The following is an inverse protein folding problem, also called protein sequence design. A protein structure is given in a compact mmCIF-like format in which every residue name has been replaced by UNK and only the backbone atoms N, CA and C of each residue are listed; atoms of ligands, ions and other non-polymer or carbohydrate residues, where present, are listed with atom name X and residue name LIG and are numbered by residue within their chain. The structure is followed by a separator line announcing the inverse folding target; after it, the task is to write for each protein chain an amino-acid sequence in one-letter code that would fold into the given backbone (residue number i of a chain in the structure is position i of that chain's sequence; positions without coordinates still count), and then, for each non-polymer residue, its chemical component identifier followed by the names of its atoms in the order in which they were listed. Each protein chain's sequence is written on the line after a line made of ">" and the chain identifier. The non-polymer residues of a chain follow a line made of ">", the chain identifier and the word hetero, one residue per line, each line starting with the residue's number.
data_IF_259188580937
#
_entry.id   IF_259188580937
#
_cell.length_a   1.000
_cell.length_b   1.000
_cell.length_c   1.000
_cell.angle_alpha   90.00
_cell.angle_beta   90.00
_cell.angle_gamma   90.00
#
_symmetry.space_group_name_H-M   'P 1'
#
loop_
_entity.id
_entity.type
_entity.pdbx_description
1 polymer ?
#
# COMPACT_ATOMS: atom_id res chain seq x y z
N UNK A 1 16.49 23.93 -17.30
CA UNK A 1 16.09 24.95 -16.35
C UNK A 1 15.93 24.04 -15.42
N UNK A 2 16.18 23.73 -13.74
CA UNK A 2 16.30 22.78 -12.68
C UNK A 2 15.08 23.31 -12.29
N UNK A 3 13.47 22.73 -12.41
CA UNK A 3 12.50 22.76 -11.79
C UNK A 3 12.95 22.68 -10.38
N UNK A 4 13.83 23.29 -9.83
CA UNK A 4 13.06 23.76 -8.43
C UNK A 4 11.99 24.02 -7.84
N UNK A 5 11.12 22.94 -7.75
CA UNK A 5 9.50 22.89 -6.82
C UNK A 5 10.06 23.78 -6.16
N UNK A 6 8.66 24.25 -5.23
CA UNK A 6 8.29 24.57 -3.50
C UNK A 6 7.93 23.38 -3.23
N UNK A 7 8.30 23.52 -1.62
CA UNK A 7 8.00 22.94 -0.94
C UNK A 7 6.46 21.93 -1.13
N UNK A 8 5.53 22.79 -1.10
CA UNK A 8 4.42 22.51 -1.50
C UNK A 8 3.97 21.96 -2.51
N UNK A 9 5.28 21.64 -3.90
CA UNK A 9 5.22 20.55 -5.22
C UNK A 9 5.48 19.45 -4.65
N UNK A 10 6.60 18.94 -3.50
CA UNK A 10 6.80 18.02 -2.87
C UNK A 10 6.29 17.58 -2.13
N UNK A 11 4.95 17.80 -1.68
CA UNK A 11 4.45 17.10 -0.38
C UNK A 11 3.28 15.70 -0.52
N UNK A 12 3.08 15.31 -2.28
CA UNK A 12 2.78 14.28 -2.26
C UNK A 12 3.68 12.82 -2.03
N UNK A 13 4.75 13.25 -2.12
CA UNK A 13 6.28 12.21 -2.07
C UNK A 13 5.80 12.06 -0.59
N UNK A 14 5.96 12.42 0.66
CA UNK A 14 5.62 12.62 2.02
C UNK A 14 4.34 11.75 2.02
N UNK A 15 3.08 11.96 1.50
CA UNK A 15 2.07 11.71 1.69
C UNK A 15 2.24 10.09 0.91
N UNK A 16 3.05 9.55 -0.14
CA UNK A 16 2.92 8.78 -0.51
C UNK A 16 3.84 7.46 0.14
N UNK A 17 5.23 7.87 0.83
CA UNK A 17 5.84 7.15 1.78
C UNK A 17 5.15 7.16 2.94
N UNK A 18 4.06 7.92 3.48
CA UNK A 18 2.97 7.25 4.73
C UNK A 18 2.03 6.83 4.75
N UNK A 19 1.90 6.81 3.29
CA UNK A 19 0.64 5.22 2.75
C UNK A 19 1.09 4.26 2.44
N UNK A 20 2.22 4.18 1.78
CA UNK A 20 3.78 3.37 1.68
C UNK A 20 3.36 2.29 3.04
N UNK A 21 3.77 2.95 4.20
CA UNK A 21 4.23 2.90 5.82
C UNK A 21 3.51 2.09 5.95
N UNK A 22 1.86 2.75 6.41
CA UNK A 22 0.59 1.74 6.69
C UNK A 22 0.41 0.98 5.95
N UNK A 23 0.61 0.55 4.04
CA UNK A 23 0.37 -0.78 3.62
C UNK A 23 1.10 -1.33 3.94
N UNK A 24 2.54 -1.16 4.50
CA UNK A 24 3.22 -2.16 4.75
C UNK A 24 3.38 -2.43 6.28
N UNK A 25 2.97 -2.02 7.18
CA UNK A 25 2.46 -2.03 8.87
C UNK A 25 1.24 -3.32 8.81
N UNK A 26 0.25 -3.35 7.85
CA UNK A 26 -1.09 -3.83 7.91
C UNK A 26 -0.34 -5.14 7.49
N UNK A 27 0.43 -5.38 6.34
CA UNK A 27 0.64 -6.52 5.48
C UNK A 27 1.87 -7.05 6.82
N UNK A 28 2.57 -6.84 7.45
CA UNK A 28 3.40 -7.33 8.42
C UNK A 28 2.42 -7.47 9.44
N UNK A 29 0.92 -7.59 9.66
CA UNK A 29 0.37 -8.11 10.13
C UNK A 29 -0.47 -9.21 9.84
N UNK A 30 -0.44 -9.16 8.84
CA UNK A 30 -0.94 -10.63 8.02
C UNK A 30 -0.53 -11.53 7.83
N UNK A 31 0.91 -11.77 8.15
CA UNK A 31 1.53 -12.57 8.13
C UNK A 31 1.09 -13.84 9.41
N UNK A 32 1.50 -12.72 10.40
CA UNK A 32 0.73 -13.50 11.70
C UNK A 32 -0.75 -14.31 12.12
N UNK A 33 -0.63 -13.57 11.62
CA UNK A 33 -3.07 -13.47 11.62
C UNK A 33 -3.22 -14.96 10.48
N UNK A 34 -2.28 -14.95 9.14
CA UNK A 34 -2.63 -16.07 8.18
C UNK A 34 -1.99 -17.49 9.01
N UNK A 35 -0.29 -17.31 9.66
CA UNK A 35 -0.09 -18.91 10.25
C UNK A 35 -0.77 -18.90 11.34
N UNK A 36 -1.66 -18.03 12.44
CA UNK A 36 -2.14 -18.97 13.33
C UNK A 36 -4.09 -18.82 13.15
N UNK A 37 -3.85 -18.53 12.19
CA UNK A 37 -5.74 -18.87 11.45
C UNK A 37 -5.78 -19.77 10.99
N UNK A 38 -5.21 -20.83 11.59
CA UNK A 38 -6.03 -21.97 10.91
C UNK A 38 -7.94 -22.65 11.21
N UNK A 39 -8.56 -21.77 11.87
CA UNK A 39 -9.48 -21.65 11.44
C UNK A 39 -10.33 -20.67 10.88
N UNK A 40 -9.49 -20.01 10.66
CA UNK A 40 -10.17 -18.67 9.36
C UNK A 40 -11.08 -19.38 8.24
N UNK A 41 -12.49 -19.26 8.01
CA UNK A 41 -13.14 -19.85 7.11
C UNK A 41 -13.50 -19.39 5.98
N UNK A 42 -12.74 -18.40 5.71
CA UNK A 42 -12.31 -17.72 4.35
C UNK A 42 -10.78 -17.23 4.00
N UNK A 43 -9.82 -18.43 4.54
CA UNK A 43 -8.65 -18.17 4.48
C UNK A 43 -7.85 -18.27 2.95
N UNK A 44 -8.54 -18.90 2.43
CA UNK A 44 -7.74 -18.63 0.93
C UNK A 44 -7.74 -17.29 0.36
N UNK A 45 -9.44 -16.48 0.55
CA UNK A 45 -9.73 -15.36 0.04
C UNK A 45 -8.75 -13.78 1.13
N UNK A 46 -8.29 -14.59 1.80
CA UNK A 46 -7.81 -13.36 2.98
C UNK A 46 -6.13 -13.51 2.60
N UNK A 47 -5.84 -14.88 1.79
CA UNK A 47 -4.33 -15.09 1.49
C UNK A 47 -4.15 -14.45 0.12
N UNK A 48 -5.33 -14.43 -0.67
CA UNK A 48 -5.60 -13.62 -2.17
C UNK A 48 -5.35 -12.14 -1.85
N UNK A 49 -6.23 -11.68 -0.77
CA UNK A 49 -6.35 -10.02 -1.02
C UNK A 49 -5.24 -9.75 -0.16
N UNK A 50 -4.05 -10.56 0.51
CA UNK A 50 -2.68 -10.75 1.22
C UNK A 50 -2.28 -9.88 -0.14
N UNK A 51 -2.37 -11.25 -1.03
CA UNK A 51 -1.30 -10.95 -2.03
C UNK A 51 -1.73 -9.97 -2.77
N UNK A 52 -2.64 -9.72 -2.79
CA UNK A 52 -2.83 -8.52 -4.05
C UNK A 52 -2.38 -7.14 -3.27
N UNK A 53 -2.30 -6.89 -2.12
CA UNK A 53 -2.09 -6.31 -0.86
C UNK A 53 -0.41 -6.32 -1.16
N UNK A 54 0.49 -7.03 -1.16
CA UNK A 54 1.67 -7.16 -1.44
C UNK A 54 2.20 -7.00 -2.80
N UNK A 55 1.79 -7.42 -4.14
CA UNK A 55 1.82 -6.46 -5.16
C UNK A 55 1.99 -5.25 -5.31
N UNK A 56 0.53 -4.05 -4.63
CA UNK A 56 0.35 -3.16 -4.75
C UNK A 56 1.53 -2.03 -4.00
N UNK A 57 2.06 -2.60 -2.72
CA UNK A 57 2.84 -2.40 -1.92
C UNK A 57 3.98 -2.19 -2.56
N UNK A 58 4.54 -3.14 -3.46
CA UNK A 58 5.88 -3.38 -4.31
C UNK A 58 5.77 -1.90 -5.14
N UNK A 59 4.85 -2.36 -6.32
CA UNK A 59 4.63 -1.08 -7.18
C UNK A 59 5.00 0.31 -6.61
N UNK A 60 3.89 0.50 -5.23
CA UNK A 60 3.75 1.76 -5.11
C UNK A 60 5.41 2.43 -4.29
N UNK A 61 6.06 0.96 -3.80
CA UNK A 61 7.88 1.43 -3.28
C UNK A 61 8.65 1.45 -4.11
N UNK A 62 9.07 1.22 -5.67
CA UNK A 62 8.93 1.32 -6.42
C UNK A 62 9.04 2.36 -7.31
N UNK A 63 7.88 2.95 -7.41
CA UNK A 63 7.45 3.88 -7.93
C UNK A 63 7.82 5.84 -6.97
N UNK A 64 7.76 5.41 -5.90
CA UNK A 64 8.52 6.14 -5.01
C UNK A 64 9.98 6.19 -4.76
N UNK A 65 10.65 5.31 -4.89
CA UNK A 65 11.91 4.90 -5.20
C UNK A 65 12.56 5.57 -6.57
N UNK A 66 11.69 5.92 -7.48
CA UNK A 66 12.15 6.27 -8.24
C UNK A 66 10.94 7.82 -9.15
N UNK A 67 10.56 8.04 -8.11
CA UNK A 67 9.84 9.09 -8.34
C UNK A 67 10.14 10.67 -9.34
N UNK A 68 12.09 10.57 -9.72
CA UNK A 68 12.62 11.55 -10.58
C UNK A 68 11.68 11.31 -12.27
N UNK A 69 11.09 9.77 -12.23
CA UNK A 69 10.74 9.47 -13.45
C UNK A 69 9.36 9.05 -13.36
N UNK A 70 8.82 8.75 -12.39
CA UNK A 70 7.46 8.08 -12.20
C UNK A 70 7.03 10.07 -12.32
N UNK A 71 5.09 9.52 -13.12
CA UNK A 71 4.46 11.20 -13.12
C UNK A 71 3.72 10.90 -11.78
N UNK A 72 3.53 12.00 -11.46
CA UNK A 72 2.62 12.34 -10.42
C UNK A 72 1.50 12.02 -9.89
N UNK A 73 0.73 12.08 -11.12
CA UNK A 73 -0.68 11.71 -11.34
C UNK A 73 -0.73 9.76 -11.22
N UNK A 74 0.26 9.32 -11.89
CA UNK A 74 0.51 7.95 -11.74
C UNK A 74 0.54 7.57 -10.70
N UNK A 75 1.58 8.48 -9.81
CA UNK A 75 2.19 7.92 -8.19
C UNK A 75 1.19 8.08 -7.04
N UNK A 76 0.35 8.93 -7.44
CA UNK A 76 -0.90 9.35 -6.72
C UNK A 76 -2.11 7.92 -7.26
N UNK A 77 -2.49 8.04 -8.28
CA UNK A 77 -3.15 6.92 -8.66
C UNK A 77 -2.90 5.55 -7.75
N UNK A 78 -1.54 5.70 -7.56
CA UNK A 78 -0.81 4.07 -7.01
C UNK A 78 -1.28 3.95 -5.83
N UNK A 79 -0.95 5.53 -4.99
CA UNK A 79 -1.29 5.33 -3.75
C UNK A 79 -2.67 5.28 -3.21
N UNK A 80 -3.24 5.45 -3.98
CA UNK A 80 -5.36 5.53 -3.73
C UNK A 80 -5.66 3.92 -3.77
N UNK A 81 -4.72 3.40 -4.66
CA UNK A 81 -5.12 1.74 -5.35
C UNK A 81 -4.45 1.31 -3.76
N UNK A 82 -3.09 0.82 -3.48
CA UNK A 82 -2.97 0.24 -2.08
C UNK A 82 -3.27 0.20 -1.12
N UNK A 83 -3.75 2.00 -0.93
CA UNK A 83 -4.74 1.85 0.31
C UNK A 83 -6.53 1.48 0.12
N UNK A 84 -6.89 1.35 -1.10
CA UNK A 84 -8.10 0.88 -1.29
C UNK A 84 -7.89 -0.81 -0.85
N UNK A 85 -6.76 -1.64 -1.23
CA UNK A 85 -6.58 -2.64 -1.05
C UNK A 85 -6.09 -3.21 0.71
N UNK A 86 -5.56 -2.38 0.92
CA UNK A 86 -5.50 -2.45 2.46
C UNK A 86 -7.04 -1.83 3.59
N UNK A 87 -7.63 -1.14 2.70
CA UNK A 87 -8.84 -0.84 3.69
C UNK A 87 -10.10 -2.12 3.26
N UNK A 88 -9.63 -2.64 1.95
CA UNK A 88 -10.62 -3.65 2.03
C UNK A 88 -10.67 -5.07 2.90
N UNK A 89 -8.63 -5.64 2.86
CA UNK A 89 -8.82 -6.24 3.34
C UNK A 89 -8.66 -5.87 4.97
N UNK A 90 -8.29 -4.88 5.63
CA UNK A 90 -8.72 -5.01 7.19
C UNK A 90 -10.60 -4.77 7.58
N UNK A 91 -11.41 -4.20 6.11
CA UNK A 91 -12.54 -4.62 6.55
C UNK A 91 -13.42 -6.03 6.76
N UNK A 92 -12.61 -6.64 5.71
CA UNK A 92 -13.03 -7.98 5.74
C UNK A 92 -12.79 -8.62 6.86
N UNK A 93 -11.33 -8.62 7.63
CA UNK A 93 -11.25 -9.79 8.18
C UNK A 93 -10.52 -9.14 9.75
N UNK A 94 -11.43 -7.58 10.40
CA UNK A 94 -11.14 -7.22 11.40
C UNK A 94 -11.84 -7.17 12.32
N UNK A 95 -13.21 -6.66 11.63
CA UNK A 95 -14.61 -6.50 11.54
C UNK A 95 -15.58 -7.28 12.24
N UNK A 96 -14.77 -8.50 12.53
CA UNK A 96 -15.58 -9.83 13.17
C UNK A 96 -15.37 -10.06 14.27
#
# INVERSE_FOLDING_TARGET
>A
MKKEGTWIDWQYLLLAADTLRNCRYTLKYTYPHAFYGEKLERKELFEYQQALLEAEVEDLSWKIEHAEITDRADLQNKMDICEKHRLTLLQEFLTN
#
